data_IF_017000265212
#
_entry.id   IF_017000265212
#
_cell.length_a   1.000
_cell.length_b   1.000
_cell.length_c   1.000
_cell.angle_alpha   90.00
_cell.angle_beta   90.00
_cell.angle_gamma   90.00
#
_symmetry.space_group_name_H-M   'P 1'
#
loop_
_entity.id
_entity.type
_entity.pdbx_description
1 polymer ?
#
# COMPACT_ATOMS: atom_id res chain seq x y z
N UNK A 1 5.82 12.46 -0.14
CA UNK A 1 6.46 11.34 0.36
C UNK A 1 6.18 10.40 -1.01
N UNK A 2 6.71 9.55 -1.44
CA UNK A 2 6.34 8.99 -3.21
C UNK A 2 6.39 7.59 -2.57
N UNK A 3 5.40 6.89 -2.82
CA UNK A 3 5.19 5.06 -2.85
C UNK A 3 5.05 4.67 -3.96
N UNK A 4 6.03 3.71 -4.31
CA UNK A 4 6.65 3.02 -5.33
C UNK A 4 5.85 1.83 -5.66
N UNK A 5 5.01 1.82 -6.57
CA UNK A 5 4.58 0.87 -7.63
C UNK A 5 5.00 0.12 -8.93
N UNK A 6 4.55 -0.98 -9.42
CA UNK A 6 4.74 -1.18 -10.54
C UNK A 6 4.47 -0.62 -11.72
N UNK A 7 3.10 -0.54 -11.19
CA UNK A 7 2.24 0.65 -12.77
C UNK A 7 1.10 1.38 -11.78
N UNK A 8 1.44 3.13 -12.37
CA UNK A 8 0.64 3.72 -12.33
C UNK A 8 -0.86 3.61 -12.91
N UNK A 9 -1.87 3.98 -12.77
CA UNK A 9 -3.31 3.97 -12.97
C UNK A 9 -3.32 5.28 -14.03
N UNK A 10 -3.70 5.32 -14.95
CA UNK A 10 -4.06 6.59 -15.82
C UNK A 10 -5.05 7.34 -14.87
N UNK A 11 -4.77 8.78 -15.13
CA UNK A 11 -6.28 9.80 -14.47
C UNK A 11 -6.66 9.67 -12.62
N UNK A 12 -5.08 9.53 -12.43
CA UNK A 12 -4.51 9.57 -11.10
C UNK A 12 -5.71 8.67 -10.16
N UNK A 13 -6.12 7.52 -10.78
CA UNK A 13 -6.98 6.30 -10.66
C UNK A 13 -6.47 5.75 -9.48
N UNK A 14 -5.08 5.80 -9.50
CA UNK A 14 -4.04 5.26 -8.82
C UNK A 14 -3.19 4.30 -9.13
N UNK A 15 -2.82 3.21 -8.27
CA UNK A 15 -1.14 2.40 -8.68
C UNK A 15 -1.67 0.72 -8.08
N UNK A 16 -0.59 0.02 -8.82
CA UNK A 16 -0.66 -1.66 -8.04
C UNK A 16 1.35 -1.95 -8.33
N UNK A 17 1.03 -2.94 -6.89
CA UNK A 17 2.18 -3.52 -7.23
C UNK A 17 1.48 -5.10 -6.56
N UNK A 18 2.92 -6.09 -7.15
CA UNK A 18 3.46 -7.12 -6.76
C UNK A 18 4.58 -7.58 -6.45
N UNK A 19 5.15 -6.65 -6.37
CA UNK A 19 6.59 -6.70 -5.84
C UNK A 19 6.96 -6.34 -3.64
N UNK A 20 7.48 -7.90 -3.76
CA UNK A 20 7.71 -8.27 -2.32
C UNK A 20 8.39 -7.01 -1.46
N UNK A 21 9.05 -6.28 -2.34
CA UNK A 21 10.43 -4.90 -1.98
C UNK A 21 9.98 -3.40 -1.59
N UNK A 22 8.50 -3.57 -2.87
CA UNK A 22 7.78 -2.24 -2.87
C UNK A 22 7.41 -2.17 -2.03
N UNK A 23 6.24 -3.40 -1.63
CA UNK A 23 5.12 -3.84 -0.60
C UNK A 23 5.29 -3.44 0.86
N UNK A 24 6.90 -4.24 0.96
CA UNK A 24 7.48 -3.87 2.26
C UNK A 24 7.75 -2.94 2.47
N UNK A 25 8.69 -1.60 1.11
CA UNK A 25 8.55 -0.41 1.46
C UNK A 25 7.69 0.30 2.15
N UNK A 26 6.72 0.06 1.24
CA UNK A 26 4.61 0.55 1.72
C UNK A 26 4.71 0.34 3.17
N UNK A 27 4.80 -0.64 3.45
CA UNK A 27 4.17 -0.63 5.02
C UNK A 27 5.26 0.14 6.22
N UNK A 28 6.65 -0.07 5.39
CA UNK A 28 7.83 0.35 6.81
C UNK A 28 7.39 1.90 6.84
N UNK A 29 7.32 2.79 5.46
CA UNK A 29 6.96 4.21 5.62
C UNK A 29 5.42 4.19 6.30
N UNK A 30 4.81 3.43 6.86
CA UNK A 30 3.33 3.50 7.51
C UNK A 30 3.52 3.11 8.77
N UNK A 31 4.92 3.10 9.29
CA UNK A 31 5.11 2.27 10.62
C UNK A 31 4.77 0.75 11.12
N UNK A 32 4.85 0.26 9.48
CA UNK A 32 4.11 -1.38 9.95
C UNK A 32 5.27 -2.68 8.88
N UNK A 33 5.12 -4.26 9.71
CA UNK A 33 5.92 -5.07 8.85
C UNK A 33 4.69 -5.52 8.51
N UNK A 34 5.43 -6.60 7.34
CA UNK A 34 4.41 -8.15 7.66
C UNK A 34 4.17 -8.97 8.10
N UNK A 35 4.84 -9.23 9.55
CA UNK A 35 4.44 -9.88 10.28
C UNK A 35 3.34 -9.12 11.10
N UNK A 36 3.33 -7.59 11.06
CA UNK A 36 2.07 -6.83 12.15
C UNK A 36 0.72 -7.02 11.25
N UNK A 37 0.86 -7.15 9.99
CA UNK A 37 0.29 -7.34 9.01
C UNK A 37 -0.60 -8.62 9.21
N UNK A 38 0.12 -9.82 9.09
CA UNK A 38 -0.36 -11.41 8.78
C UNK A 38 -0.74 -11.86 10.48
N UNK A 39 -0.56 -10.97 11.67
CA UNK A 39 -0.59 -11.28 13.29
C UNK A 39 -2.26 -10.67 12.94
N UNK A 40 -2.49 -9.61 12.82
CA UNK A 40 -3.85 -8.81 12.77
C UNK A 40 -4.65 -9.73 11.83
N UNK A 41 -4.24 -10.41 10.98
CA UNK A 41 -5.01 -11.59 10.23
C UNK A 41 -5.71 -12.32 11.06
N UNK A 42 -6.97 -13.09 10.52
CA UNK A 42 -7.81 -13.88 10.61
C UNK A 42 -6.82 -15.14 11.01
N UNK A 43 -5.91 -16.28 11.64
CA UNK A 43 -5.48 -17.35 11.60
C UNK A 43 -5.79 -18.46 10.29
N UNK A 44 -6.97 -17.88 10.31
CA UNK A 44 -7.77 -19.60 9.56
C UNK A 44 -7.75 -19.10 8.29
N UNK A 45 -7.51 -17.04 7.51
CA UNK A 45 -8.12 -16.64 6.81
C UNK A 45 -7.07 -17.24 5.56
N UNK A 46 -7.85 -17.81 4.20
CA UNK A 46 -6.76 -18.52 3.70
C UNK A 46 -6.08 -17.34 2.77
N UNK A 47 -6.42 -16.59 2.36
CA UNK A 47 -5.38 -14.91 2.47
C UNK A 47 -5.61 -13.86 3.08
N UNK A 48 -4.79 -13.50 3.88
CA UNK A 48 -4.95 -12.39 4.78
C UNK A 48 -5.38 -10.97 3.45
N UNK A 49 -5.91 -9.93 4.50
CA UNK A 49 -6.33 -9.09 3.27
C UNK A 49 -6.88 -7.65 4.04
N UNK A 50 -6.92 -6.31 3.64
CA UNK A 50 -7.34 -5.44 4.34
C UNK A 50 -7.30 -4.26 3.29
N UNK A 51 -7.52 -3.20 4.10
CA UNK A 51 -7.07 -2.05 3.93
C UNK A 51 -6.97 -1.04 4.59
N UNK A 52 -7.06 0.36 4.07
CA UNK A 52 -6.14 1.79 4.86
C UNK A 52 -5.93 2.82 4.04
N UNK A 53 -6.15 4.22 4.75
CA UNK A 53 -6.10 5.28 3.93
C UNK A 53 -4.47 5.87 4.50
N UNK A 54 -4.24 6.38 3.03
CA UNK A 54 -2.85 7.17 3.05
C UNK A 54 -2.90 8.35 1.50
N UNK A 55 -2.66 9.41 2.23
CA UNK A 55 -3.06 10.77 1.30
C UNK A 55 -4.27 10.99 1.17
N UNK A 56 -4.37 10.90 -0.54
CA UNK A 56 -5.72 10.33 -1.14
C UNK A 56 -6.22 9.27 -1.51
N UNK A 57 -5.27 8.52 -1.13
CA UNK A 57 -5.51 6.80 -1.77
C UNK A 57 -5.79 5.48 -0.32
N UNK A 58 -6.72 4.90 -0.88
CA UNK A 58 -7.16 4.06 -0.26
C UNK A 58 -6.29 2.53 -0.60
N UNK A 59 -5.63 1.79 0.43
CA UNK A 59 -4.71 0.87 -0.23
C UNK A 59 -5.54 -0.01 -0.03
N UNK A 60 -5.72 -1.04 -0.91
CA UNK A 60 -6.12 -2.72 -0.49
C UNK A 60 -5.05 -3.72 -0.68
N UNK A 61 -5.11 -4.67 0.49
CA UNK A 61 -3.88 -5.61 -0.28
C UNK A 61 -4.30 -7.33 0.15
N UNK A 62 -3.36 -8.07 -0.69
CA UNK A 62 -3.40 -9.45 0.08
C UNK A 62 -2.13 -9.88 0.03
N UNK A 63 -2.36 -10.64 0.84
CA UNK A 63 -0.40 -11.36 1.26
C UNK A 63 -1.05 -12.75 1.57
N UNK A 64 -0.02 -13.61 1.14
CA UNK A 64 0.08 -14.95 1.40
C UNK A 64 0.85 -15.54 2.15
N UNK A 65 0.68 -16.54 3.00
CA UNK A 65 1.24 -16.27 4.60
C UNK A 65 2.86 -16.56 4.49
N UNK A 66 3.11 -17.31 3.36
CA UNK A 66 4.85 -17.55 3.24
C UNK A 66 5.20 -16.70 2.36
N UNK A 67 4.41 -14.90 2.09
CA UNK A 67 5.07 -13.62 1.17
C UNK A 67 5.09 -14.43 -0.22
N UNK A 68 4.83 -15.27 -0.95
CA UNK A 68 5.15 -16.07 -2.11
C UNK A 68 4.23 -14.96 -2.70
N UNK A 69 3.40 -14.54 -2.90
CA UNK A 69 2.40 -13.48 -3.40
C UNK A 69 2.01 -12.16 -2.47
N UNK A 70 2.08 -11.02 -2.76
CA UNK A 70 1.66 -9.61 -2.18
C UNK A 70 0.84 -8.96 -3.69
N UNK A 71 0.01 -8.70 -3.31
CA UNK A 71 -0.87 -7.60 -3.99
C UNK A 71 -1.30 -6.19 -2.85
N UNK A 72 -0.85 -4.97 -3.75
CA UNK A 72 -1.29 -3.43 -3.05
C UNK A 72 -1.45 -2.71 -4.60
N UNK A 73 -2.64 -2.87 -3.84
CA UNK A 73 -3.62 -1.74 -5.01
C UNK A 73 -3.99 -0.39 -4.36
N UNK A 74 -3.83 0.88 -4.99
CA UNK A 74 -4.25 2.17 -4.39
C UNK A 74 -5.17 2.49 -5.46
N UNK A 75 -6.05 2.94 -4.76
CA UNK A 75 -7.23 3.49 -5.26
C UNK A 75 -7.42 4.65 -5.01
N UNK A 76 -7.78 5.83 -5.52
CA UNK A 76 -8.28 6.98 -5.15
C UNK A 76 -9.15 7.38 -4.36
N UNK A 77 -9.42 8.12 -3.72
CA UNK A 77 -10.36 7.91 -2.28
C UNK A 77 -11.53 8.74 -3.03
N UNK A 78 -11.49 10.01 -4.46
CA UNK A 78 -12.35 10.57 -4.98
C UNK A 78 -13.09 9.33 -6.38
N UNK A 79 -12.71 8.39 -6.22
CA UNK A 79 -13.42 7.29 -7.00
C UNK A 79 -14.81 7.05 -6.27
N UNK A 80 -15.68 7.49 -7.16
CA UNK A 80 -16.93 6.96 -7.41
C UNK A 80 -17.26 5.99 -7.20
N UNK A 81 -17.00 4.58 -6.38
CA UNK A 81 -17.69 3.30 -6.10
C UNK A 81 -19.13 3.37 -6.55
N UNK A 82 -19.32 3.70 -6.54
CA UNK A 82 -21.28 3.86 -7.39
C UNK A 82 -21.10 3.56 -8.52
N UNK A 83 -20.87 4.14 -9.41
CA UNK A 83 -20.50 4.10 -10.77
C UNK A 83 -19.38 2.91 -11.33
N UNK A 84 -18.76 2.62 -10.39
CA UNK A 84 -18.11 1.30 -10.75
C UNK A 84 -18.72 0.10 -9.95
N UNK A 85 -19.69 0.00 -9.80
CA UNK A 85 -19.94 -0.36 -8.25
C UNK A 85 -19.97 -2.69 -8.70
N UNK A 86 -20.38 -2.90 -10.49
CA UNK A 86 -20.46 -3.79 -10.59
C UNK A 86 -19.14 -4.40 -10.83
N UNK A 87 -17.43 -3.50 -11.44
CA UNK A 87 -16.38 -3.93 -11.12
C UNK A 87 -15.96 -4.43 -9.90
N UNK A 88 -16.27 -3.50 -8.76
CA UNK A 88 -15.78 -4.25 -7.91
C UNK A 88 -17.09 -5.34 -6.71
N UNK A 89 -18.36 -5.15 -7.05
CA UNK A 89 -18.64 -6.06 -6.04
C UNK A 89 -18.60 -7.72 -6.44
N UNK A 90 -17.61 -7.83 -8.05
CA UNK A 90 -17.83 -9.48 -8.02
C UNK A 90 -16.09 -9.76 -7.29
N UNK A 91 -15.58 -8.54 -7.22
CA UNK A 91 -13.97 -8.38 -6.68
C UNK A 91 -13.65 -8.60 -4.85
N UNK A 92 -15.22 -7.66 -4.04
CA UNK A 92 -14.83 -7.02 -2.59
C UNK A 92 -15.76 -8.02 -2.35
N UNK A 93 -15.89 -8.43 -0.99
CA UNK A 93 -16.83 -8.72 -0.10
C UNK A 93 -17.55 -7.53 0.67
N UNK A 94 -18.81 -8.12 0.97
CA UNK A 94 -19.82 -6.61 1.06
C UNK A 94 -19.09 -5.97 2.35
N UNK A 95 -18.54 -6.56 3.03
CA UNK A 95 -17.63 -6.08 4.16
C UNK A 95 -16.57 -5.27 3.90
N UNK A 96 -15.70 -5.23 2.54
CA UNK A 96 -14.93 -4.65 2.05
C UNK A 96 -15.46 -3.52 1.35
N UNK A 97 -16.42 -3.70 1.01
CA UNK A 97 -17.01 -2.57 0.24
C UNK A 97 -17.68 -1.13 1.15
N UNK A 98 -18.25 -1.63 2.60
CA UNK A 98 -18.12 -0.95 3.88
C UNK A 98 -16.92 -0.24 4.15
N UNK A 99 -16.50 -0.93 4.15
CA UNK A 99 -14.40 -0.33 4.84
C UNK A 99 -14.22 0.42 3.83
N UNK A 100 -14.41 -0.05 2.49
CA UNK A 100 -13.80 1.61 1.82
C UNK A 100 -14.42 2.55 1.72
N UNK A 101 -15.41 2.50 1.97
CA UNK A 101 -16.69 3.91 2.45
C UNK A 101 -16.37 4.42 3.09
N UNK A 102 -16.63 3.62 4.52
CA UNK A 102 -15.47 4.02 5.79
C UNK A 102 -14.39 5.20 5.64
N UNK A 103 -13.18 4.68 5.14
CA UNK A 103 -12.25 4.58 5.29
C UNK A 103 -12.22 6.52 3.89
N UNK A 104 -13.47 6.19 2.71
CA UNK A 104 -13.68 7.43 1.89
C UNK A 104 -13.77 8.78 2.49
N UNK A 105 -14.85 8.46 3.83
CA UNK A 105 -15.52 9.30 4.74
C UNK A 105 -14.79 9.94 5.24
N UNK A 106 -13.29 8.79 6.22
CA UNK A 106 -12.33 9.16 7.21
C UNK A 106 -11.27 10.28 6.13
N UNK A 107 -11.04 10.17 4.96
CA UNK A 107 -10.41 11.25 3.64
C UNK A 107 -11.10 11.85 3.70
N UNK A 108 -12.08 12.57 3.95
CA UNK A 108 -13.25 13.39 3.28
C UNK A 108 -12.51 14.71 4.80
N UNK A 109 -12.47 14.37 5.65
CA UNK A 109 -11.92 15.20 6.87
C UNK A 109 -10.79 15.91 7.14
N UNK A 110 -9.91 15.18 6.31
CA UNK A 110 -8.63 15.70 5.79
C UNK A 110 -8.05 16.71 5.65
N UNK A 111 -7.21 17.66 5.38
CA UNK A 111 -6.89 18.80 5.11
C UNK A 111 -5.82 18.70 3.72
N UNK A 112 -6.54 19.26 2.40
CA UNK A 112 -6.20 19.17 1.25
C UNK A 112 -4.44 19.09 1.23
N UNK A 113 -3.65 19.66 2.29
CA UNK A 113 -1.98 19.42 2.11
C UNK A 113 -2.05 18.16 2.98
N UNK A 114 -2.96 17.59 3.71
CA UNK A 114 -2.51 16.10 3.92
C UNK A 114 -2.89 14.76 2.87
N UNK A 115 -3.89 15.42 2.24
CA UNK A 115 -4.40 14.37 1.10
C UNK A 115 -3.10 14.45 -0.22
N UNK A 116 -2.66 15.98 -0.43
CA UNK A 116 -1.06 15.83 -1.44
C UNK A 116 0.02 15.68 -1.06
N UNK A 117 0.12 14.68 0.35
CA UNK A 117 1.54 15.01 0.61
C UNK A 117 2.20 13.53 0.09
N UNK A 118 1.21 12.41 -0.10
CA UNK A 118 1.50 11.03 -0.88
C UNK A 118 1.05 11.47 -2.61
N UNK A 119 2.67 10.89 -2.95
CA UNK A 119 2.69 10.49 -4.68
C UNK A 119 2.76 9.02 -4.76
N UNK A 120 2.32 8.85 -6.10
CA UNK A 120 2.41 7.52 -6.37
C UNK A 120 3.79 7.51 -7.26
N UNK A 121 4.85 6.69 -7.72
CA UNK A 121 5.60 6.33 -8.61
C UNK A 121 6.05 5.33 -9.51
N UNK A 122 6.11 4.99 -10.43
CA UNK A 122 6.35 3.63 -11.14
C UNK A 122 7.77 3.46 -11.55
N UNK A 123 8.81 4.68 -10.88
CA UNK A 123 9.97 4.72 -11.29
C UNK A 123 10.70 3.54 -10.28
N UNK A 124 11.09 2.47 -11.46
CA UNK A 124 12.37 1.55 -10.41
C UNK A 124 13.79 2.47 -10.37
N UNK A 125 14.26 2.96 -10.91
CA UNK A 125 15.42 4.17 -10.61
C UNK A 125 15.15 4.72 -9.15
N UNK A 126 14.34 5.39 -9.10
CA UNK A 126 14.27 5.97 -7.44
C UNK A 126 14.12 5.16 -6.38
N UNK A 127 12.83 4.32 -6.95
CA UNK A 127 12.60 2.97 -5.55
C UNK A 127 13.86 2.38 -4.85
N UNK A 128 14.94 1.87 -6.22
CA UNK A 128 16.14 1.55 -5.63
C UNK A 128 17.30 2.32 -4.76
N UNK A 129 17.34 3.39 -5.09
CA UNK A 129 17.17 4.48 -3.97
C UNK A 129 17.02 4.68 -2.78
N UNK A 130 15.48 4.67 -2.88
CA UNK A 130 15.00 4.85 -1.71
C UNK A 130 14.87 3.58 -0.71
N UNK A 131 15.00 2.42 -1.40
CA UNK A 131 14.64 0.92 -0.80
C UNK A 131 16.16 0.80 0.28
N UNK A 132 16.98 1.44 -0.62
CA UNK A 132 18.30 1.30 -0.43
C UNK A 132 18.67 1.99 1.35
N UNK A 133 17.97 3.22 0.98
CA UNK A 133 18.32 4.03 2.24
C UNK A 133 17.35 3.91 3.38
N UNK A 134 16.23 3.04 3.08
CA UNK A 134 15.54 2.31 3.81
C UNK A 134 15.85 1.41 4.76
N UNK A 135 16.86 0.51 3.84
CA UNK A 135 17.65 -0.89 4.65
C UNK A 135 18.85 -0.38 5.45
N UNK A 136 19.58 0.61 4.90
CA UNK A 136 20.55 0.81 5.81
C UNK A 136 19.83 1.48 7.36
N UNK A 137 19.21 2.53 7.53
CA UNK A 137 18.61 2.74 8.12
C UNK A 137 17.72 1.57 9.54
N UNK A 138 17.01 0.51 8.85
CA UNK A 138 16.74 -0.63 9.34
C UNK A 138 17.64 -1.13 10.37
N UNK A 139 19.09 -1.46 9.44
CA UNK A 139 20.45 -2.37 9.77
C UNK A 139 20.73 -1.47 10.19
N UNK A 140 21.64 -0.68 10.98
CA UNK A 140 22.87 0.80 11.33
C UNK A 140 24.50 -0.20 11.31
N UNK A 141 24.13 -1.76 11.21
CA UNK A 141 25.04 -2.77 11.80
C UNK A 141 25.98 -3.04 10.75
N UNK A 142 25.68 -2.99 9.57
CA UNK A 142 26.15 -3.43 8.26
C UNK A 142 27.64 -2.56 7.82
N UNK A 143 27.13 -1.15 7.74
CA UNK A 143 28.29 -0.53 7.72
C UNK A 143 29.69 -0.43 7.92
N UNK A 144 30.34 -1.23 8.89
CA UNK A 144 31.39 -1.84 9.54
C UNK A 144 32.62 -2.22 7.89
N UNK A 145 32.16 -2.67 7.26
CA UNK A 145 33.27 -3.46 6.46
C UNK A 145 33.28 -3.37 4.88
N UNK A 146 33.98 -2.61 4.51
CA UNK A 146 34.51 -1.93 3.58
C UNK A 146 35.40 -0.65 4.10
N UNK A 147 36.65 -0.43 4.98
CA UNK A 147 37.50 0.09 4.66
C UNK A 147 39.21 -0.75 4.19
N UNK A 148 39.34 -1.41 3.34
CA UNK A 148 40.84 -2.03 2.63
C UNK A 148 41.86 -0.49 2.52
#
# INVERSE_FOLDING_TARGET
>A
MILFVDKLIINDLGGVTNDLRKAEYILAVHGWTFDEMLKNSSPTAKIPSGMFGTGRYIVAFNIDWDLSHVNFGFINCNIDLEKNFDTFADCMSPKSVAGFHKLQEELKLKKQSELTKIELSDNDSDFEIAYRNYIEHRNPGNLQVTSL
#
